data_IF_764729852678
#
_entry.id   IF_764729852678
#
_cell.length_a   1.000
_cell.length_b   1.000
_cell.length_c   1.000
_cell.angle_alpha   90.00
_cell.angle_beta   90.00
_cell.angle_gamma   90.00
#
_symmetry.space_group_name_H-M   'P 1'
#
loop_
_entity.id
_entity.type
_entity.pdbx_description
1 polymer ?
#
# COMPACT_ATOMS: atom_id res chain seq x y z
N UNK A 1 -18.68 26.57 14.32
CA UNK A 1 -18.45 25.45 14.54
C UNK A 1 -18.20 24.18 13.24
N UNK A 2 -18.74 24.55 11.98
CA UNK A 2 -18.26 24.16 10.54
C UNK A 2 -17.08 23.88 10.32
N UNK A 3 -15.99 24.96 10.59
CA UNK A 3 -14.34 24.56 9.99
C UNK A 3 -13.43 23.75 11.09
N UNK A 4 -13.79 23.69 12.16
CA UNK A 4 -12.87 22.73 12.92
C UNK A 4 -12.87 21.32 13.00
N UNK A 5 -14.07 20.68 12.44
CA UNK A 5 -14.27 19.66 12.36
C UNK A 5 -13.78 19.01 10.58
N UNK A 6 -13.47 19.88 10.12
CA UNK A 6 -13.22 19.55 8.70
C UNK A 6 -11.59 19.70 8.38
N UNK A 7 -11.05 20.15 9.03
CA UNK A 7 -9.49 20.14 9.51
C UNK A 7 -8.84 18.66 10.12
N UNK A 8 -9.91 18.14 10.52
CA UNK A 8 -9.67 16.63 11.33
C UNK A 8 -10.07 15.46 10.26
N UNK A 9 -10.56 16.06 8.92
CA UNK A 9 -10.74 14.82 8.04
C UNK A 9 -9.35 14.59 7.36
N UNK A 10 -9.32 16.46 6.54
CA UNK A 10 -7.45 16.30 6.13
C UNK A 10 -6.36 15.81 6.74
N UNK A 11 -6.46 15.67 7.88
CA UNK A 11 -4.99 15.47 8.85
C UNK A 11 -4.88 14.21 8.47
N UNK A 12 -5.87 13.14 7.60
CA UNK A 12 -5.32 11.77 7.51
C UNK A 12 -5.95 11.13 6.03
N UNK A 13 -5.89 12.29 5.24
CA UNK A 13 -5.39 12.20 3.51
C UNK A 13 -4.04 12.24 3.35
N UNK A 14 -3.33 12.79 4.49
CA UNK A 14 -2.12 13.22 4.64
C UNK A 14 -1.11 11.65 4.84
N UNK A 15 -2.03 11.28 6.14
CA UNK A 15 -1.21 10.22 7.07
C UNK A 15 -0.64 8.36 5.97
N UNK A 16 -1.22 8.96 4.85
CA UNK A 16 -1.61 7.15 3.98
C UNK A 16 -0.14 7.39 3.15
N UNK A 17 0.63 8.26 3.20
CA UNK A 17 1.87 8.12 2.82
C UNK A 17 3.19 8.38 3.62
N UNK A 18 2.93 9.04 4.73
CA UNK A 18 4.16 9.37 5.52
C UNK A 18 4.92 8.54 6.55
N UNK A 19 4.53 7.34 6.82
CA UNK A 19 5.25 6.46 7.75
C UNK A 19 6.26 5.83 7.24
N UNK A 20 7.24 6.54 7.58
CA UNK A 20 8.95 6.31 6.82
C UNK A 20 9.50 7.76 7.07
N UNK A 21 9.98 8.17 7.90
CA UNK A 21 11.33 8.42 8.67
C UNK A 21 11.09 9.32 10.22
N UNK A 22 11.65 8.88 11.03
CA UNK A 22 11.75 9.45 12.00
C UNK A 22 13.85 8.95 12.69
N UNK A 23 14.56 10.04 11.76
CA UNK A 23 15.64 10.38 12.21
C UNK A 23 16.34 10.15 13.53
N UNK A 24 17.13 9.33 13.94
CA UNK A 24 18.64 9.53 15.05
C UNK A 24 19.57 10.42 14.80
N UNK A 25 19.57 11.52 15.02
CA UNK A 25 20.77 12.50 15.15
C UNK A 25 21.64 11.60 16.56
N UNK A 26 22.94 11.68 16.51
CA UNK A 26 23.65 11.32 17.56
C UNK A 26 24.96 11.42 17.30
N UNK A 27 26.03 12.18 17.78
CA UNK A 27 27.12 12.60 18.16
C UNK A 27 28.50 11.63 18.21
N UNK A 28 28.66 12.37 17.27
CA UNK A 28 30.44 12.35 17.74
C UNK A 28 31.40 12.07 18.69
N UNK A 29 31.79 11.30 18.32
CA UNK A 29 33.67 10.88 19.42
C UNK A 29 34.31 9.84 18.59
N UNK A 30 35.12 11.15 18.16
CA UNK A 30 36.83 10.43 17.92
C UNK A 30 37.64 9.94 18.87
N UNK A 31 38.72 8.93 18.57
CA UNK A 31 39.61 8.45 19.47
C UNK A 31 40.54 7.61 18.24
N UNK A 32 41.76 8.37 17.96
CA UNK A 32 42.60 7.77 17.25
C UNK A 32 43.66 6.30 17.67
N UNK A 33 44.43 5.99 16.82
CA UNK A 33 44.51 4.26 16.67
C UNK A 33 46.23 4.01 17.34
N UNK A 34 45.90 3.53 18.45
CA UNK A 34 47.20 2.85 19.15
C UNK A 34 47.74 1.57 18.26
N UNK A 35 48.93 1.21 18.12
CA UNK A 35 49.65 0.24 17.63
C UNK A 35 50.18 -0.34 18.62
N UNK A 36 50.02 -1.94 18.08
CA UNK A 36 50.19 -2.99 19.43
C UNK A 36 50.74 -4.71 18.70
N UNK A 37 52.15 -4.31 18.26
CA UNK A 37 53.01 -5.85 18.08
C UNK A 37 52.96 -7.32 19.01
N UNK A 38 52.56 -8.29 18.45
CA UNK A 38 53.02 -9.19 19.39
C UNK A 38 52.24 -10.45 19.22
N UNK A 39 52.37 -11.42 18.96
CA UNK A 39 52.22 -13.68 19.16
C UNK A 39 51.40 -14.10 18.51
N UNK A 40 51.97 -14.63 17.23
CA UNK A 40 51.91 -16.24 16.68
C UNK A 40 51.50 -17.29 18.15
N UNK A 41 50.00 -17.59 17.91
CA UNK A 41 50.03 -18.78 18.44
C UNK A 41 49.11 -19.75 17.74
N UNK A 42 49.44 -19.97 16.88
CA UNK A 42 48.86 -21.35 16.17
C UNK A 42 47.87 -22.35 16.83
N UNK A 43 46.62 -22.08 16.93
CA UNK A 43 45.21 -22.98 17.08
C UNK A 43 44.55 -23.74 16.32
N UNK A 44 44.86 -25.04 16.20
CA UNK A 44 44.14 -25.80 14.76
C UNK A 44 42.89 -25.85 15.28
N UNK A 45 41.79 -24.92 14.65
CA UNK A 45 41.05 -25.03 14.79
C UNK A 45 40.42 -25.90 13.84
N UNK A 46 39.60 -27.22 14.30
CA UNK A 46 38.78 -28.43 13.89
C UNK A 46 37.98 -27.72 13.06
N UNK A 47 37.44 -28.41 11.64
CA UNK A 47 36.36 -27.22 11.30
C UNK A 47 34.90 -28.04 11.63
N UNK A 48 34.12 -26.84 12.42
CA UNK A 48 33.17 -27.55 13.23
C UNK A 48 31.66 -27.54 12.19
N UNK A 49 31.64 -28.30 11.24
CA UNK A 49 30.72 -28.74 10.59
C UNK A 49 29.36 -28.71 10.84
N UNK A 50 28.94 -27.77 11.08
CA UNK A 50 27.29 -27.14 11.62
C UNK A 50 26.35 -25.98 11.09
N UNK A 51 26.55 -24.93 10.20
CA UNK A 51 25.89 -24.32 9.41
C UNK A 51 25.15 -24.46 8.36
N UNK A 52 24.41 -25.33 8.42
CA UNK A 52 23.33 -25.62 7.12
C UNK A 52 22.92 -24.21 6.45
N UNK A 53 23.83 -23.81 5.68
CA UNK A 53 23.52 -23.00 4.69
C UNK A 53 22.16 -23.28 3.75
N UNK A 54 21.45 -22.65 4.46
CA UNK A 54 20.05 -22.62 3.69
C UNK A 54 20.64 -21.98 2.04
N UNK A 55 20.08 -22.87 1.04
CA UNK A 55 20.13 -21.85 -0.12
C UNK A 55 19.82 -21.10 -0.24
N UNK A 56 19.61 -20.12 -0.74
CA UNK A 56 18.59 -18.63 -1.05
C UNK A 56 17.63 -19.57 -2.36
N UNK A 57 16.43 -19.56 -2.07
CA UNK A 57 15.28 -20.26 -2.73
C UNK A 57 14.94 -18.68 -3.85
N UNK A 58 15.30 -18.77 -5.03
CA UNK A 58 14.45 -18.19 -5.73
C UNK A 58 13.56 -18.23 -6.21
N UNK A 59 12.72 -17.79 -6.81
CA UNK A 59 11.49 -17.39 -7.65
C UNK A 59 11.23 -16.50 -8.46
N UNK A 60 11.23 -17.07 -10.41
CA UNK A 60 11.13 -16.37 -11.34
C UNK A 60 9.58 -16.82 -11.99
N UNK A 61 9.05 -15.94 -12.95
CA UNK A 61 7.99 -15.91 -13.42
C UNK A 61 7.98 -14.70 -14.71
N UNK A 62 6.90 -14.85 -15.47
CA UNK A 62 6.54 -13.73 -16.30
C UNK A 62 4.79 -13.47 -15.94
N UNK A 63 4.87 -12.41 -16.25
CA UNK A 63 3.22 -11.44 -16.31
C UNK A 63 2.71 -11.49 -17.63
N UNK A 64 1.60 -11.65 -18.64
CA UNK A 64 0.99 -11.11 -19.31
C UNK A 64 -0.02 -10.77 -19.75
N UNK A 65 -0.45 -10.08 -20.45
CA UNK A 65 -1.88 -9.57 -20.89
C UNK A 65 -2.89 -10.95 -21.77
N UNK A 66 -4.16 -11.24 -21.22
CA UNK A 66 -4.53 -12.07 -21.95
C UNK A 66 -4.45 -12.16 -23.59
N UNK A 67 -4.35 -10.84 -23.83
CA UNK A 67 -3.88 -11.41 -25.61
C UNK A 67 -2.57 -11.67 -25.68
N UNK A 68 -1.66 -11.92 -24.54
CA UNK A 68 -0.50 -12.13 -24.51
C UNK A 68 0.57 -11.14 -24.88
N UNK A 69 0.13 -9.93 -24.93
CA UNK A 69 0.93 -8.83 -24.89
C UNK A 69 1.72 -8.93 -23.23
N UNK A 70 2.57 -8.38 -24.00
CA UNK A 70 4.04 -8.55 -21.97
C UNK A 70 3.99 -6.80 -21.72
N UNK A 71 3.30 -7.04 -20.23
CA UNK A 71 3.24 -5.98 -19.12
C UNK A 71 4.44 -5.51 -18.27
N UNK A 72 5.82 -4.66 -18.76
CA UNK A 72 6.03 -3.95 -17.63
C UNK A 72 5.49 -3.25 -16.34
N UNK A 73 6.64 -3.48 -15.27
CA UNK A 73 6.73 -2.31 -14.16
C UNK A 73 4.89 -2.83 -13.32
N UNK A 74 4.44 -4.29 -13.41
CA UNK A 74 3.47 -5.00 -12.56
C UNK A 74 4.01 -5.03 -11.15
N UNK A 75 3.57 -4.65 -10.30
CA UNK A 75 3.70 -5.20 -9.27
C UNK A 75 3.75 -6.26 -8.55
N UNK A 76 4.52 -7.09 -8.42
CA UNK A 76 4.22 -8.80 -7.68
C UNK A 76 4.05 -8.52 -6.34
N UNK A 77 2.61 -9.24 -6.22
CA UNK A 77 2.74 -9.38 -4.71
C UNK A 77 2.71 -10.99 -4.01
N UNK A 78 3.31 -11.28 -3.04
CA UNK A 78 2.88 -12.73 -1.95
C UNK A 78 1.97 -12.32 -0.98
N UNK A 79 1.05 -13.19 -0.98
CA UNK A 79 -0.29 -12.95 -0.42
C UNK A 79 -0.12 -14.39 0.72
N UNK A 80 0.39 -13.74 1.87
CA UNK A 80 0.52 -15.10 2.54
C UNK A 80 -0.58 -14.75 4.27
N UNK A 81 -1.63 -16.03 4.25
CA UNK A 81 -2.91 -15.83 5.46
C UNK A 81 -3.59 -14.28 5.42
N UNK A 82 -3.62 -13.98 3.92
CA UNK A 82 -4.53 -12.62 3.79
C UNK A 82 -3.54 -11.94 3.76
N UNK A 83 -2.55 -11.44 3.75
CA UNK A 83 -1.51 -9.91 3.93
C UNK A 83 -0.77 -10.38 2.69
N UNK A 84 -0.83 -9.32 1.90
CA UNK A 84 -0.09 -8.38 0.88
C UNK A 84 1.23 -8.18 0.82
N UNK A 85 2.55 -8.40 0.31
CA UNK A 85 3.60 -8.02 0.53
C UNK A 85 4.31 -7.57 -1.03
N UNK A 86 4.37 -6.73 -1.75
CA UNK A 86 5.73 -6.95 -3.06
C UNK A 86 6.46 -7.49 -2.60
N UNK A 87 6.94 -7.80 -3.15
CA UNK A 87 7.96 -8.81 -3.60
C UNK A 87 9.40 -8.58 -4.93
N UNK A 88 8.46 -8.18 -5.73
CA UNK A 88 8.85 -7.28 -7.38
C UNK A 88 8.66 -6.58 -7.65
N UNK A 89 8.84 -6.04 -8.93
CA UNK A 89 8.44 -5.45 -10.61
C UNK A 89 8.44 -6.57 -11.55
N UNK A 90 7.24 -6.22 -12.29
CA UNK A 90 8.42 -7.42 -14.03
C UNK A 90 9.13 -6.34 -14.69
N UNK A 91 10.07 -6.85 -15.35
CA UNK A 91 11.19 -6.45 -16.41
C UNK A 91 10.17 -5.41 -17.27
N UNK A 92 10.97 -4.89 -18.28
CA UNK A 92 10.39 -4.59 -19.87
C UNK A 92 9.94 -5.90 -20.64
N UNK A 93 9.98 -6.72 -20.44
CA UNK A 93 9.59 -8.44 -21.19
C UNK A 93 8.80 -9.25 -20.65
N UNK A 94 8.07 -8.20 -18.98
CA UNK A 94 7.26 -8.35 -18.59
C UNK A 94 7.84 -10.05 -17.12
N UNK A 95 9.11 -10.39 -17.10
CA UNK A 95 9.75 -11.30 -16.66
C UNK A 95 9.66 -10.31 -15.14
N UNK A 96 9.63 -11.39 -14.00
CA UNK A 96 10.15 -10.80 -12.88
C UNK A 96 10.62 -12.09 -11.93
N UNK A 97 11.69 -11.99 -10.79
CA UNK A 97 12.45 -12.66 -9.99
C UNK A 97 12.73 -12.06 -8.49
N UNK A 98 12.65 -12.84 -7.90
CA UNK A 98 12.77 -12.27 -6.00
C UNK A 98 13.53 -13.46 -5.63
N UNK A 99 14.29 -13.07 -4.52
CA UNK A 99 14.93 -14.09 -3.43
C UNK A 99 13.77 -14.13 -2.14
N UNK A 100 13.45 -15.06 -1.97
CA UNK A 100 12.77 -15.62 -0.80
C UNK A 100 13.32 -15.76 0.38
N UNK A 101 12.38 -15.17 0.99
CA UNK A 101 13.12 -15.02 2.42
C UNK A 101 13.91 -13.78 2.84
N UNK A 102 14.60 -13.21 1.87
CA UNK A 102 14.91 -11.85 1.88
C UNK A 102 14.59 -10.57 3.39
N UNK A 103 14.77 -10.24 3.99
CA UNK A 103 14.32 -9.70 5.20
C UNK A 103 14.79 -8.29 4.67
N UNK A 104 15.50 -7.66 3.65
CA UNK A 104 16.05 -6.34 3.27
C UNK A 104 14.73 -6.02 1.98
N UNK A 105 13.73 -6.63 1.46
CA UNK A 105 12.64 -5.87 0.93
C UNK A 105 11.66 -4.88 1.70
N UNK A 106 12.27 -4.04 2.33
CA UNK A 106 11.64 -3.09 3.19
C UNK A 106 10.86 -2.26 1.80
N UNK A 107 9.90 -3.27 1.56
CA UNK A 107 8.95 -2.29 0.68
C UNK A 107 7.63 -1.82 2.16
N UNK A 108 7.81 -0.48 2.71
CA UNK A 108 7.18 0.25 3.91
C UNK A 108 5.49 -0.09 3.45
N UNK A 109 4.80 -0.98 3.59
CA UNK A 109 3.15 -1.43 4.08
C UNK A 109 3.41 -0.58 4.91
N UNK A 110 2.29 0.67 5.26
CA UNK A 110 1.72 1.48 6.07
C UNK A 110 0.82 0.80 6.84
N UNK A 111 1.20 -0.66 7.31
CA UNK A 111 -0.05 -1.66 7.33
C UNK A 111 0.49 -2.16 9.10
N UNK A 112 1.81 -2.26 8.75
CA UNK A 112 2.47 -3.15 10.26
C UNK A 112 2.61 -2.25 11.05
N UNK A 113 2.37 -0.84 11.01
CA UNK A 113 2.91 0.21 12.44
C UNK A 113 2.15 -0.27 13.87
N UNK A 114 1.49 -1.50 14.00
CA UNK A 114 0.27 -2.10 15.17
C UNK A 114 0.75 -3.05 15.72
N UNK A 115 2.09 -3.25 16.29
CA UNK A 115 2.12 -4.98 16.77
C UNK A 115 3.19 -5.04 17.57
N UNK A 116 4.61 -3.84 17.91
CA UNK A 116 5.36 -4.23 18.68
C UNK A 116 4.54 -4.48 20.57
N UNK A 117 5.02 -5.74 20.49
CA UNK A 117 4.91 -6.48 21.73
C UNK A 117 6.60 -6.83 22.07
N UNK A 118 7.45 -6.43 22.93
CA UNK A 118 8.15 -6.25 23.30
C UNK A 118 7.64 -7.74 24.35
N UNK A 119 8.27 -9.21 24.14
CA UNK A 119 8.30 -10.04 25.26
C UNK A 119 9.72 -9.99 25.65
N UNK A 120 10.47 -9.43 26.86
CA UNK A 120 11.41 -9.97 27.30
C UNK A 120 12.00 -10.84 28.11
N UNK A 121 12.78 -11.74 28.06
CA UNK A 121 13.14 -12.80 28.62
C UNK A 121 13.04 -12.93 29.80
N UNK A 122 12.33 -14.34 30.30
CA UNK A 122 12.46 -15.08 31.55
C UNK A 122 12.69 -16.32 31.83
N UNK A 123 14.22 -16.56 32.50
CA UNK A 123 14.71 -18.11 32.32
C UNK A 123 13.49 -18.41 33.81
N UNK A 124 13.94 -20.03 33.25
CA UNK A 124 13.80 -20.83 34.27
C UNK A 124 13.09 -22.26 34.01
N UNK A 125 13.28 -23.33 34.65
CA UNK A 125 13.24 -24.80 34.71
C UNK A 125 12.89 -25.78 33.99
N UNK A 126 14.28 -26.52 34.22
CA UNK A 126 14.01 -28.16 34.15
C UNK A 126 12.72 -29.07 34.07
N UNK A 127 13.39 -30.11 33.40
CA UNK A 127 12.35 -30.79 33.74
C UNK A 127 12.46 -32.39 32.56
N UNK A 128 13.11 -33.34 32.62
CA UNK A 128 13.20 -34.52 32.13
C UNK A 128 12.96 -35.47 31.66
N UNK A 129 12.24 -35.83 30.79
CA UNK A 129 11.89 -37.31 30.99
C UNK A 129 11.77 -37.55 29.44
N UNK A 130 12.35 -38.77 29.71
CA UNK A 130 13.16 -39.96 28.27
C UNK A 130 11.53 -40.75 28.06
N UNK A 131 11.30 -40.87 26.42
CA UNK A 131 10.45 -41.96 26.10
C UNK A 131 11.12 -42.10 24.78
N UNK A 132 11.64 -43.39 24.33
CA UNK A 132 12.11 -44.25 23.35
C UNK A 132 10.92 -44.60 22.63
N UNK A 133 11.51 -44.32 21.42
CA UNK A 133 10.53 -44.45 20.35
C UNK A 133 10.90 -44.23 18.63
N UNK A 134 11.20 -45.31 18.11
CA UNK A 134 12.14 -45.40 16.86
C UNK A 134 11.00 -45.02 15.59
N UNK A 135 10.90 -43.83 14.98
CA UNK A 135 9.98 -43.04 14.10
C UNK A 135 11.39 -42.51 13.59
N UNK A 136 11.73 -42.64 11.97
CA UNK A 136 11.96 -42.03 11.02
C UNK A 136 11.16 -40.44 10.43
N UNK A 137 12.02 -39.45 12.08
CA UNK A 137 11.24 -38.14 11.97
C UNK A 137 11.69 -37.23 10.85
N UNK A 138 11.31 -37.44 9.36
CA UNK A 138 11.03 -36.44 8.61
C UNK A 138 11.09 -35.05 9.30
N UNK A 139 12.63 -34.21 9.47
CA UNK A 139 12.38 -32.82 9.94
C UNK A 139 12.07 -32.37 9.28
N UNK A 140 11.18 -31.53 9.70
CA UNK A 140 9.75 -30.88 9.32
C UNK A 140 10.84 -29.79 8.56
N UNK A 141 10.96 -29.56 7.28
CA UNK A 141 11.44 -28.51 6.10
C UNK A 141 10.92 -27.30 6.75
N UNK A 142 12.18 -26.22 7.17
CA UNK A 142 11.55 -25.04 8.19
C UNK A 142 11.37 -24.28 6.75
N UNK A 143 11.41 -24.25 5.60
CA UNK A 143 11.35 -23.53 4.41
C UNK A 143 9.71 -23.75 4.03
N UNK A 144 9.46 -25.08 3.96
CA UNK A 144 7.90 -25.71 3.75
C UNK A 144 6.92 -24.88 4.41
N UNK A 145 6.96 -25.08 5.37
CA UNK A 145 5.65 -24.63 6.72
C UNK A 145 6.25 -23.12 6.32
N UNK A 146 7.04 -22.30 6.00
CA UNK A 146 6.92 -20.97 5.50
C UNK A 146 5.85 -20.48 4.40
N UNK A 147 6.00 -21.33 3.25
CA UNK A 147 4.88 -20.92 2.06
C UNK A 147 3.84 -21.79 2.60
N UNK A 148 3.38 -22.44 3.14
CA UNK A 148 2.27 -22.62 3.59
C UNK A 148 1.22 -21.58 3.30
N UNK A 149 -0.01 -21.61 2.52
CA UNK A 149 -0.80 -20.67 2.59
C UNK A 149 -0.52 -19.16 1.95
N UNK A 150 0.90 -19.44 1.13
CA UNK A 150 1.16 -18.06 0.14
C UNK A 150 0.97 -18.62 -0.82
N UNK A 151 0.34 -17.42 -1.85
CA UNK A 151 0.39 -17.20 -2.99
C UNK A 151 0.96 -16.14 -3.65
N UNK A 152 0.89 -16.08 -5.22
CA UNK A 152 1.39 -14.79 -6.10
C UNK A 152 0.23 -14.26 -6.54
N UNK A 153 0.68 -13.11 -7.10
CA UNK A 153 -0.29 -12.59 -7.65
C UNK A 153 0.40 -11.29 -8.58
N UNK A 154 -0.02 -10.89 -9.47
CA UNK A 154 0.06 -9.71 -10.62
C UNK A 154 -0.93 -8.35 -9.99
N UNK A 155 -0.12 -7.38 -9.10
CA UNK A 155 -1.28 -6.42 -9.07
C UNK A 155 -0.93 -5.18 -10.04
N UNK A 156 -2.67 -4.92 -11.05
CA UNK A 156 -2.01 -3.62 -11.98
C UNK A 156 -3.39 -3.27 -11.64
N UNK A 157 -3.49 -2.14 -10.88
CA UNK A 157 -5.05 -1.26 -11.44
C UNK A 157 -5.66 -1.05 -12.82
N UNK A 158 -7.20 -1.28 -13.24
CA UNK A 158 -7.89 -1.74 -13.82
C UNK A 158 -7.52 -3.57 -14.28
N UNK A 159 -6.77 -4.25 -13.72
CA UNK A 159 -6.99 -6.15 -14.32
C UNK A 159 -6.89 -6.38 -13.06
N UNK A 160 -7.79 -7.86 -13.05
CA UNK A 160 -7.42 -8.58 -12.15
C UNK A 160 -6.56 -9.81 -12.63
N UNK A 161 -5.42 -10.68 -12.03
CA UNK A 161 -4.54 -11.33 -12.15
C UNK A 161 -4.84 -13.00 -11.68
N UNK A 162 -4.48 -13.76 -12.02
CA UNK A 162 -4.79 -15.14 -11.82
C UNK A 162 -3.07 -15.45 -10.88
N UNK A 163 -3.79 -16.16 -9.79
CA UNK A 163 -3.16 -16.51 -9.03
C UNK A 163 -2.26 -17.87 -8.75
N UNK A 164 -0.81 -17.98 -8.35
CA UNK A 164 -0.35 -19.05 -8.65
C UNK A 164 0.23 -19.42 -7.03
N UNK A 165 -0.19 -20.77 -6.60
CA UNK A 165 -0.02 -21.44 -5.32
C UNK A 165 1.60 -21.39 -5.11
N UNK A 166 1.99 -21.58 -3.76
CA UNK A 166 3.39 -21.64 -2.75
C UNK A 166 3.23 -22.55 -2.64
N UNK A 167 2.11 -23.44 -2.05
CA UNK A 167 1.97 -24.59 -1.27
C UNK A 167 2.57 -25.77 -1.72
N UNK A 168 2.64 -26.01 -2.66
CA UNK A 168 3.31 -27.54 -2.91
C UNK A 168 5.02 -27.19 -3.48
N UNK A 169 5.98 -25.70 -3.56
CA UNK A 169 6.96 -26.09 -3.94
C UNK A 169 7.79 -26.02 -3.24
N UNK A 170 9.04 -27.11 -3.71
CA UNK A 170 10.16 -27.38 -2.92
C UNK A 170 10.96 -26.45 -2.94
N UNK A 171 12.42 -26.47 -2.69
CA UNK A 171 13.52 -25.36 -2.66
C UNK A 171 14.34 -26.41 -3.75
N UNK A 172 13.84 -27.71 -3.91
CA UNK A 172 14.50 -28.09 -5.78
C UNK A 172 13.76 -28.11 -6.33
N UNK A 173 12.61 -27.78 -6.53
CA UNK A 173 11.83 -27.73 -7.81
C UNK A 173 12.21 -26.18 -8.75
N UNK A 174 11.73 -26.33 -9.98
CA UNK A 174 12.22 -25.34 -11.03
C UNK A 174 11.58 -23.64 -9.91
N UNK A 175 12.57 -22.93 -10.14
CA UNK A 175 11.71 -21.50 -9.65
C UNK A 175 10.72 -20.72 -10.44
N UNK A 176 10.85 -20.77 -11.91
CA UNK A 176 10.12 -20.50 -12.53
C UNK A 176 8.78 -21.02 -12.03
N UNK A 177 7.52 -20.13 -11.52
CA UNK A 177 6.43 -19.98 -11.40
C UNK A 177 5.56 -20.30 -12.69
N UNK A 178 5.76 -20.45 -14.00
CA UNK A 178 5.33 -19.92 -15.36
C UNK A 178 4.23 -18.53 -15.32
N UNK A 179 3.22 -18.35 -16.03
CA UNK A 179 2.83 -17.26 -16.54
C UNK A 179 1.57 -16.93 -15.82
N UNK A 180 1.68 -15.45 -15.53
CA UNK A 180 0.52 -15.40 -14.61
C UNK A 180 -0.14 -13.97 -15.62
N UNK A 181 -1.61 -14.70 -15.82
CA UNK A 181 -2.55 -13.42 -16.69
C UNK A 181 -3.13 -12.81 -15.98
N UNK A 182 -2.89 -11.38 -16.99
CA UNK A 182 -3.75 -9.95 -16.31
C UNK A 182 -5.20 -10.24 -16.87
N UNK A 183 -6.30 -9.92 -16.32
CA UNK A 183 -7.39 -9.98 -17.26
C UNK A 183 -8.19 -8.37 -17.03
N UNK A 184 -8.47 -7.84 -18.26
CA UNK A 184 -8.68 -6.10 -17.97
C UNK A 184 -10.16 -6.79 -16.96
N UNK A 185 -10.65 -5.60 -16.22
CA UNK A 185 -11.80 -5.67 -15.70
C UNK A 185 -12.64 -4.80 -16.26
N UNK A 186 -13.70 -5.68 -16.93
CA UNK A 186 -15.03 -4.54 -17.12
C UNK A 186 -15.69 -3.51 -16.65
N UNK A 187 -15.07 -2.38 -17.84
CA UNK A 187 -16.22 -1.07 -17.04
C UNK A 187 -14.90 -0.40 -16.62
N UNK A 188 -13.32 -0.49 -16.46
CA UNK A 188 -12.39 0.28 -15.94
C UNK A 188 -12.08 0.53 -17.36
N UNK A 189 -11.68 1.69 -17.82
CA UNK A 189 -11.17 2.62 -18.61
C UNK A 189 -9.81 3.10 -18.38
N UNK A 190 -9.77 3.41 -17.32
CA UNK A 190 -8.35 3.60 -16.50
C UNK A 190 -7.44 2.92 -16.82
N UNK A 191 -5.95 2.96 -16.71
CA UNK A 191 -5.13 1.84 -16.64
C UNK A 191 -4.01 2.61 -15.75
N UNK A 192 -3.45 1.42 -14.74
CA UNK A 192 -1.92 1.75 -14.23
C UNK A 192 -0.72 1.77 -15.16
N UNK A 193 -0.99 0.92 -16.05
CA UNK A 193 -0.16 0.55 -17.36
C UNK A 193 -0.36 1.56 -18.28
N UNK A 194 0.58 2.69 -18.38
CA UNK A 194 0.62 3.56 -19.62
C UNK A 194 1.06 2.80 -21.09
N UNK A 195 -0.10 3.15 -21.79
CA UNK A 195 0.21 2.90 -23.54
C UNK A 195 1.77 3.80 -24.09
N UNK A 196 1.79 4.84 -23.88
CA UNK A 196 2.99 5.77 -23.68
C UNK A 196 4.26 4.99 -23.09
N UNK A 197 4.01 4.68 -22.03
CA UNK A 197 4.93 3.74 -21.44
C UNK A 197 6.06 3.17 -22.09
N UNK A 198 4.76 1.97 -22.35
CA UNK A 198 5.28 0.99 -23.09
C UNK A 198 5.86 0.83 -24.37
N UNK A 199 5.42 2.10 -25.25
CA UNK A 199 6.23 2.66 -26.34
C UNK A 199 8.19 3.51 -25.69
N UNK A 200 8.19 3.28 -24.88
CA UNK A 200 9.81 3.99 -24.08
C UNK A 200 10.85 3.27 -24.74
N UNK A 201 11.51 3.69 -25.24
CA UNK A 201 12.72 3.32 -26.08
C UNK A 201 13.66 2.53 -24.84
N UNK A 202 13.80 1.54 -25.63
CA UNK A 202 15.10 0.44 -24.45
C UNK A 202 16.03 0.83 -23.21
N UNK A 203 16.79 2.27 -23.61
CA UNK A 203 17.77 3.21 -23.06
C UNK A 203 16.96 3.96 -21.72
N UNK A 204 15.48 4.65 -22.30
CA UNK A 204 14.35 4.94 -21.12
C UNK A 204 13.96 3.80 -20.17
N UNK A 205 13.69 2.52 -20.45
CA UNK A 205 13.27 1.49 -19.76
C UNK A 205 14.34 1.11 -18.78
N UNK A 206 15.06 0.31 -19.60
CA UNK A 206 16.52 0.60 -19.05
C UNK A 206 16.81 1.49 -17.45
N UNK A 207 16.61 2.68 -17.52
CA UNK A 207 17.06 3.52 -16.90
C UNK A 207 16.10 3.59 -15.55
N UNK A 208 14.37 3.68 -16.05
CA UNK A 208 13.33 3.19 -14.96
C UNK A 208 13.81 2.40 -14.56
N UNK A 209 13.78 0.84 -15.09
CA UNK A 209 13.73 0.12 -14.36
C UNK A 209 15.11 -0.15 -13.04
N UNK A 210 16.01 0.34 -13.63
CA UNK A 210 17.24 0.63 -12.53
C UNK A 210 16.49 1.80 -11.43
N UNK A 211 15.77 3.07 -11.24
CA UNK A 211 14.66 3.61 -10.50
C UNK A 211 14.27 2.68 -9.61
N UNK A 212 13.31 1.68 -9.96
CA UNK A 212 12.40 0.79 -9.27
C UNK A 212 13.37 0.01 -8.53
N UNK A 213 14.36 -0.45 -9.00
CA UNK A 213 15.08 -1.22 -8.54
C UNK A 213 16.31 -0.47 -6.88
N UNK A 214 16.52 1.04 -7.40
CA UNK A 214 16.69 1.67 -6.18
C UNK A 214 15.36 1.67 -5.36
N UNK A 215 14.60 1.79 -5.70
CA UNK A 215 13.33 2.25 -4.65
C UNK A 215 13.22 0.71 -3.65
N UNK A 216 13.06 -0.72 -4.06
CA UNK A 216 13.51 -1.59 -3.91
C UNK A 216 13.87 -1.97 -2.60
N UNK A 217 15.58 -0.85 -2.96
CA UNK A 217 17.11 -1.09 -2.22
C UNK A 217 16.62 0.10 -0.91
N UNK A 218 15.51 1.05 -1.15
CA UNK A 218 15.47 2.02 0.14
C UNK A 218 16.21 3.02 -0.51
N UNK A 219 16.65 3.42 -1.56
CA UNK A 219 17.68 4.26 -2.33
C UNK A 219 16.43 5.65 -3.04
N UNK A 220 15.71 6.36 -2.87
CA UNK A 220 15.06 7.16 -2.85
C UNK A 220 15.50 8.28 -3.69
N UNK A 221 16.81 8.64 -3.55
CA UNK A 221 17.45 9.48 -3.82
C UNK A 221 18.50 9.07 -5.58
N UNK A 222 18.46 7.96 -5.02
CA UNK A 222 19.17 7.09 -6.23
C UNK A 222 17.85 6.84 -7.53
N UNK A 223 16.82 6.50 -6.81
CA UNK A 223 15.63 6.54 -7.71
C UNK A 223 15.32 7.72 -8.62
N UNK A 224 15.04 8.68 -8.13
CA UNK A 224 14.66 10.19 -8.36
C UNK A 224 15.35 10.61 -9.46
N UNK A 225 17.11 10.18 -9.72
CA UNK A 225 18.13 10.78 -10.45
C UNK A 225 17.64 9.75 -11.95
N UNK A 226 17.31 8.54 -11.33
CA UNK A 226 17.04 7.33 -12.82
C UNK A 226 15.88 8.15 -13.68
N UNK A 227 14.97 8.36 -12.89
CA UNK A 227 13.22 8.87 -13.07
C UNK A 227 13.47 10.18 -13.84
N UNK A 228 14.49 11.21 -13.34
CA UNK A 228 14.70 12.52 -13.99
C UNK A 228 15.64 12.10 -14.95
N UNK A 229 16.44 10.94 -15.48
CA UNK A 229 17.27 10.64 -16.13
C UNK A 229 16.09 9.85 -17.46
N UNK A 230 14.77 8.85 -16.96
CA UNK A 230 14.23 8.38 -17.74
C UNK A 230 13.48 9.48 -19.20
N UNK A 231 13.18 10.53 -18.06
CA UNK A 231 11.78 11.42 -18.70
C UNK A 231 12.67 11.88 -19.72
N UNK A 232 14.16 12.65 -19.15
CA UNK A 232 14.92 13.62 -20.19
C UNK A 232 15.02 12.82 -21.62
N UNK A 233 15.21 11.43 -21.22
CA UNK A 233 15.25 10.46 -22.30
C UNK A 233 13.91 9.80 -23.28
N UNK A 234 12.84 10.21 -22.87
CA UNK A 234 11.24 9.78 -22.78
C UNK A 234 10.40 10.81 -22.09
N UNK A 235 10.30 12.32 -22.79
CA UNK A 235 9.17 12.84 -22.11
C UNK A 235 8.17 12.93 -21.66
N UNK A 236 7.44 11.36 -23.11
CA UNK A 236 6.25 10.63 -22.61
C UNK A 236 6.12 9.71 -21.60
N UNK A 237 7.40 9.42 -21.23
CA UNK A 237 7.20 8.40 -19.69
C UNK A 237 6.14 8.76 -18.94
N UNK A 238 5.12 8.47 -18.78
CA UNK A 238 3.58 8.92 -17.92
C UNK A 238 4.30 7.83 -16.65
N UNK A 239 4.66 6.91 -16.54
CA UNK A 239 4.99 6.17 -15.29
C UNK A 239 6.10 6.88 -14.78
N UNK A 240 7.20 7.09 -15.17
CA UNK A 240 8.11 8.10 -14.38
C UNK A 240 8.29 9.32 -14.19
N UNK A 241 7.46 9.84 -14.65
CA UNK A 241 6.23 11.36 -14.03
C UNK A 241 6.02 10.92 -13.25
N UNK A 242 4.97 10.09 -12.49
CA UNK A 242 4.10 9.19 -11.47
C UNK A 242 5.28 9.44 -10.60
N UNK A 243 6.20 8.26 -10.67
CA UNK A 243 7.04 8.18 -9.79
C UNK A 243 7.90 9.40 -9.46
N UNK A 244 8.25 10.40 -10.09
CA UNK A 244 8.74 11.35 -9.86
C UNK A 244 8.21 12.26 -8.91
N UNK A 245 7.05 12.70 -9.40
CA UNK A 245 5.57 12.99 -8.60
C UNK A 245 5.53 12.63 -6.90
N UNK A 246 5.38 11.22 -6.64
CA UNK A 246 5.38 10.83 -5.59
C UNK A 246 6.60 10.94 -4.31
N UNK A 247 7.75 10.83 -4.78
CA UNK A 247 9.34 11.00 -4.34
C UNK A 247 9.49 12.65 -4.04
N UNK A 248 8.86 13.41 -5.05
CA UNK A 248 8.60 15.09 -4.54
C UNK A 248 7.88 15.07 -3.58
N UNK A 249 6.96 14.83 -3.15
CA UNK A 249 5.68 14.44 -1.84
C UNK A 249 6.56 14.24 -1.10
N UNK A 250 6.93 13.10 -0.99
CA UNK A 250 8.03 12.34 0.47
C UNK A 250 9.18 13.59 0.71
N UNK A 251 9.59 14.36 0.08
CA UNK A 251 10.49 15.66 0.12
C UNK A 251 9.95 16.74 0.16
N UNK A 252 8.61 16.90 0.21
CA UNK A 252 7.66 17.76 0.61
C UNK A 252 7.89 18.94 -0.28
N UNK A 253 8.52 18.67 -1.80
CA UNK A 253 8.82 19.66 -3.04
C UNK A 253 7.25 19.73 -3.61
N UNK A 254 6.39 20.21 -3.18
CA UNK A 254 4.59 20.21 -3.47
C UNK A 254 4.85 20.98 -4.77
N UNK A 255 4.77 21.45 -5.16
CA UNK A 255 4.85 22.11 -6.54
C UNK A 255 5.92 21.79 -7.50
N UNK A 256 7.07 21.39 -7.68
CA UNK A 256 7.59 19.94 -8.47
C UNK A 256 6.91 18.76 -8.69
N UNK A 257 6.21 18.50 -7.63
CA UNK A 257 5.38 17.32 -7.59
C UNK A 257 3.59 17.38 -8.42
N UNK A 258 3.07 18.37 -8.49
CA UNK A 258 2.27 18.92 -9.22
C UNK A 258 2.31 18.62 -10.22
N UNK A 259 3.75 19.75 -11.01
CA UNK A 259 4.49 19.75 -12.48
C UNK A 259 4.24 18.42 -12.70
N UNK A 260 5.12 17.49 -12.01
CA UNK A 260 5.52 16.08 -12.65
C UNK A 260 3.84 15.29 -12.91
N UNK A 261 2.81 15.49 -12.14
CA UNK A 261 1.40 14.59 -12.31
C UNK A 261 0.86 15.60 -13.39
N UNK A 262 1.18 16.57 -13.48
CA UNK A 262 0.11 17.21 -14.53
C UNK A 262 1.18 16.74 -16.39
N UNK A 263 2.48 16.76 -15.70
CA UNK A 263 3.31 16.13 -17.74
C UNK A 263 2.73 14.48 -17.47
N UNK A 264 2.37 13.87 -16.26
CA UNK A 264 1.90 12.79 -16.48
C UNK A 264 0.45 12.45 -17.32
N UNK A 265 -0.49 13.02 -16.72
CA UNK A 265 -1.56 13.66 -17.45
C UNK A 265 -1.61 13.70 -19.20
N UNK A 266 -0.61 14.78 -19.20
CA UNK A 266 -0.14 15.41 -20.90
C UNK A 266 0.49 14.20 -21.31
N UNK A 267 1.52 13.09 -20.42
CA UNK A 267 1.57 12.23 -21.34
C UNK A 267 0.67 10.85 -21.85
N UNK A 268 0.07 10.43 -20.97
CA UNK A 268 -1.35 9.66 -21.42
C UNK A 268 -2.41 10.03 -20.15
N UNK A 269 -3.51 10.58 -20.51
CA UNK A 269 -4.94 11.08 -19.77
C UNK A 269 -5.46 9.84 -19.36
N UNK A 270 -5.55 8.69 -19.19
CA UNK A 270 -6.00 7.05 -18.83
C UNK A 270 -5.23 7.09 -17.68
N UNK A 271 -3.82 7.39 -17.54
CA UNK A 271 -3.57 7.27 -16.22
C UNK A 271 -4.04 7.73 -15.20
N UNK A 272 -4.44 6.62 -13.98
CA UNK A 272 -5.16 7.21 -12.53
C UNK A 272 -4.34 7.76 -11.79
N UNK A 273 -3.76 7.37 -11.68
CA UNK A 273 -2.97 7.93 -10.32
C UNK A 273 -2.22 9.07 -10.03
N UNK A 274 -2.19 10.04 -11.11
CA UNK A 274 -1.72 11.01 -11.37
C UNK A 274 -3.26 12.31 -10.64
N UNK A 275 -4.13 11.74 -11.48
CA UNK A 275 -5.38 12.90 -10.88
C UNK A 275 -5.83 12.44 -9.62
N UNK A 276 -5.54 11.01 -9.04
CA UNK A 276 -5.77 10.96 -7.32
C UNK A 276 -4.92 12.09 -7.06
N UNK A 277 -3.46 11.93 -7.31
CA UNK A 277 -2.61 12.54 -6.65
C UNK A 277 -2.59 14.21 -6.32
N UNK A 278 -3.38 14.64 -7.53
CA UNK A 278 -3.56 16.26 -8.05
C UNK A 278 -4.19 16.40 -7.46
N UNK A 279 -5.80 15.77 -6.76
CA UNK A 279 -6.79 16.09 -6.68
C UNK A 279 -6.47 15.85 -4.73
N UNK A 280 -5.89 15.12 -4.22
CA UNK A 280 -5.19 15.12 -2.40
C UNK A 280 -4.12 15.92 -2.31
N UNK A 281 -3.60 16.47 -3.52
CA UNK A 281 -2.73 17.82 -3.16
C UNK A 281 -4.12 19.18 -2.74
N UNK A 282 -4.98 19.48 -3.83
CA UNK A 282 -5.78 20.13 -3.79
C UNK A 282 -6.73 19.67 -2.53
N UNK A 283 -6.77 18.89 -2.18
CA UNK A 283 -7.60 18.91 -0.95
C UNK A 283 -7.01 19.63 0.73
N UNK A 284 -5.30 18.96 0.36
CA UNK A 284 -4.84 19.55 1.65
C UNK A 284 -4.36 21.10 1.68
N UNK A 285 -4.76 21.53 0.41
CA UNK A 285 -4.50 23.15 0.30
C UNK A 285 -6.18 23.98 0.68
N UNK A 286 -7.19 22.95 0.86
CA UNK A 286 -8.83 23.18 0.59
C UNK A 286 -9.11 23.47 -0.50
N UNK A 287 -8.51 23.32 -1.30
CA UNK A 287 -9.27 23.95 -2.81
C UNK A 287 -10.05 22.81 -3.43
N UNK A 288 -11.36 22.86 -2.67
CA UNK A 288 -12.08 21.44 -2.89
C UNK A 288 -12.72 21.56 -4.61
N UNK A 289 -12.87 22.73 -4.97
CA UNK A 289 -13.82 22.77 -6.45
C UNK A 289 -12.33 21.74 -7.18
N UNK A 290 -11.36 21.93 -7.14
CA UNK A 290 -10.11 21.72 -8.07
C UNK A 290 -9.61 20.29 -7.75
N UNK A 291 -10.20 19.62 -6.43
CA UNK A 291 -9.75 18.58 -5.84
C UNK A 291 -11.15 17.73 -6.41
N UNK A 292 -12.54 17.99 -6.52
CA UNK A 292 -13.45 17.48 -6.73
C UNK A 292 -13.04 17.27 -8.76
N UNK A 293 -12.76 18.28 -9.29
CA UNK A 293 -12.10 17.91 -11.08
C UNK A 293 -11.72 16.60 -10.83
N UNK A 294 -10.23 16.31 -10.45
CA UNK A 294 -9.45 15.64 -10.15
C UNK A 294 -9.68 14.14 -10.01
N UNK A 295 -10.69 14.25 -8.62
CA UNK A 295 -11.12 13.04 -7.84
C UNK A 295 -12.23 12.79 -8.89
N UNK A 296 -12.95 12.94 -9.28
CA UNK A 296 -14.23 12.50 -10.43
C UNK A 296 -13.83 11.82 -11.71
N UNK A 297 -12.61 12.31 -12.11
CA UNK A 297 -11.85 11.92 -12.76
C UNK A 297 -11.04 10.85 -12.76
N UNK A 298 -10.39 10.46 -11.67
CA UNK A 298 -9.90 8.91 -11.50
C UNK A 298 -10.80 8.00 -10.98
N UNK A 299 -12.11 8.39 -10.34
CA UNK A 299 -13.23 7.39 -9.78
C UNK A 299 -13.86 7.14 -11.23
N UNK A 300 -14.05 7.67 -12.10
CA UNK A 300 -14.46 8.16 -13.30
C UNK A 300 -13.68 6.61 -14.19
N UNK A 301 -12.44 7.10 -14.15
CA UNK A 301 -11.22 6.09 -14.62
C UNK A 301 -11.28 5.05 -14.34
N UNK A 302 -11.07 4.55 -13.24
CA UNK A 302 -11.12 3.36 -12.12
C UNK A 302 -12.09 3.54 -10.90
N UNK A 303 -13.20 2.69 -10.57
CA UNK A 303 -14.47 3.02 -10.02
C UNK A 303 -14.05 1.57 -9.22
N UNK A 304 -13.17 0.97 -9.31
CA UNK A 304 -13.12 -0.37 -8.69
C UNK A 304 -11.91 -0.32 -7.67
N UNK A 305 -10.19 0.00 -8.00
CA UNK A 305 -9.26 -0.27 -7.43
C UNK A 305 -8.74 0.93 -6.61
N UNK A 306 -9.66 1.92 -6.77
CA UNK A 306 -9.20 3.20 -5.20
C UNK A 306 -10.20 3.52 -4.53
N UNK A 307 -10.25 2.96 -3.57
CA UNK A 307 -11.22 2.85 -2.43
C UNK A 307 -11.14 4.54 -1.91
N UNK A 308 -9.71 4.87 -1.79
CA UNK A 308 -8.94 6.09 -1.03
C UNK A 308 -9.31 7.42 -2.26
N UNK A 309 -9.47 7.40 -3.27
CA UNK A 309 -9.79 8.34 -4.35
C UNK A 309 -11.52 8.69 -4.41
N UNK A 310 -12.47 8.02 -3.33
CA UNK A 310 -13.84 7.76 -3.97
C UNK A 310 -14.06 8.11 -2.14
N UNK A 311 -13.18 8.40 -1.51
CA UNK A 311 -12.97 8.76 -0.03
C UNK A 311 -13.12 10.25 -0.31
N UNK A 312 -11.47 10.51 -0.76
CA UNK A 312 -11.16 11.89 -0.84
C UNK A 312 -12.41 12.79 -1.85
N UNK A 313 -12.92 12.31 -3.04
CA UNK A 313 -13.91 12.67 -3.82
C UNK A 313 -15.65 13.30 -3.15
N UNK A 314 -15.45 12.23 -1.88
CA UNK A 314 -16.75 12.54 -1.10
C UNK A 314 -16.12 13.34 -0.03
N UNK A 315 -15.26 13.61 0.87
CA UNK A 315 -14.46 14.71 1.05
C UNK A 315 -14.55 16.12 0.49
N UNK A 316 -14.80 16.08 -0.79
CA UNK A 316 -14.33 17.34 -1.28
C UNK A 316 -15.66 17.71 -1.66
N UNK A 317 -16.72 16.47 -2.04
CA UNK A 317 -18.26 17.01 -2.80
C UNK A 317 -18.82 17.60 -1.08
N UNK A 318 -18.50 16.85 0.10
CA UNK A 318 -19.11 17.59 1.37
C UNK A 318 -18.61 18.58 1.77
N UNK A 319 -17.53 18.85 1.53
CA UNK A 319 -17.23 20.44 1.60
C UNK A 319 -17.88 21.86 1.00
N UNK A 320 -18.07 21.29 -0.75
CA UNK A 320 -18.85 21.85 -1.53
C UNK A 320 -20.30 22.28 -1.48
N UNK A 321 -20.63 21.21 -0.24
CA UNK A 321 -22.26 20.83 0.25
C UNK A 321 -23.02 20.19 -1.01
N UNK A 322 -22.33 19.49 -2.20
CA UNK A 322 -22.76 18.58 -2.89
C UNK A 322 -22.98 17.03 -2.16
N UNK A 323 -23.84 16.67 -1.18
CA UNK A 323 -24.16 16.10 -0.38
C UNK A 323 -25.05 14.57 -1.03
N UNK A 324 -25.14 14.77 -1.71
CA UNK A 324 -25.44 13.64 -3.14
C UNK A 324 -24.24 13.08 -3.62
N UNK A 325 -23.36 13.50 -4.29
CA UNK A 325 -22.06 13.12 -4.45
C UNK A 325 -21.29 12.37 -3.42
N UNK A 326 -21.25 13.28 -2.36
CA UNK A 326 -20.88 13.03 -1.14
C UNK A 326 -20.99 11.67 -0.13
N UNK A 327 -22.24 11.18 -1.00
CA UNK A 327 -23.20 10.43 -0.31
C UNK A 327 -22.62 8.76 -1.35
N UNK A 328 -22.54 9.14 -2.64
CA UNK A 328 -22.34 8.15 -3.64
C UNK A 328 -21.25 7.94 -3.32
N UNK A 329 -19.65 8.76 -3.24
CA UNK A 329 -18.73 8.49 -2.76
C UNK A 329 -17.91 7.80 -1.70
N UNK A 330 -18.97 7.95 -0.31
CA UNK A 330 -18.94 7.66 0.76
C UNK A 330 -19.24 6.45 0.79
N UNK A 331 -20.37 5.81 0.34
CA UNK A 331 -20.80 4.60 0.35
C UNK A 331 -20.21 3.95 -0.83
N UNK A 332 -19.32 3.95 -1.73
CA UNK A 332 -18.38 3.36 -2.60
C UNK A 332 -17.01 3.14 -2.33
N UNK A 333 -16.90 3.83 -1.06
CA UNK A 333 -15.50 3.73 -0.60
C UNK A 333 -15.23 2.82 0.50
N UNK A 334 -16.98 2.97 1.11
CA UNK A 334 -17.02 1.69 2.47
C UNK A 334 -17.29 0.48 1.50
N UNK A 335 -17.85 0.44 0.69
CA UNK A 335 -17.85 -0.48 -0.11
C UNK A 335 -16.78 -1.74 -0.75
N UNK A 336 -16.12 -0.68 -1.37
CA UNK A 336 -14.60 -1.06 -1.75
C UNK A 336 -13.65 -1.61 -0.65
N UNK A 337 -13.64 -1.45 0.55
CA UNK A 337 -12.46 -1.20 1.64
C UNK A 337 -13.56 -2.42 2.49
N UNK A 338 -13.66 -3.89 2.08
CA UNK A 338 -14.29 -4.84 3.22
C UNK A 338 -13.64 -5.05 4.40
N UNK A 339 -12.22 -4.77 4.29
CA UNK A 339 -11.59 -4.85 5.90
C UNK A 339 -11.48 -3.93 6.57
N UNK A 340 -12.40 -2.64 6.01
CA UNK A 340 -11.93 -1.41 7.00
C UNK A 340 -11.02 -0.78 7.29
N UNK A 341 -9.54 -0.83 6.38
CA UNK A 341 -8.75 -0.31 6.42
C UNK A 341 -8.83 0.88 6.90
N UNK A 342 -9.97 1.77 6.06
CA UNK A 342 -9.87 2.86 6.38
C UNK A 342 -11.64 3.84 6.94
N UNK A 343 -11.63 3.19 8.47
CA UNK A 343 -13.17 3.46 9.32
C UNK A 343 -13.82 4.77 8.76
N UNK A 344 -12.64 5.88 8.62
CA UNK A 344 -13.23 7.27 8.22
C UNK A 344 -13.88 7.04 7.35
N UNK A 345 -14.03 6.36 6.09
CA UNK A 345 -15.15 6.16 5.04
C UNK A 345 -16.62 6.14 6.24
N UNK A 346 -16.69 5.44 7.10
CA UNK A 346 -18.14 4.82 8.04
C UNK A 346 -18.17 6.53 8.14
N UNK A 347 -17.44 6.90 8.68
CA UNK A 347 -17.34 8.67 9.97
C UNK A 347 -17.90 9.48 9.30
N UNK A 348 -17.15 9.68 7.41
CA UNK A 348 -17.57 10.50 6.49
C UNK A 348 -19.37 10.15 6.19
N UNK A 349 -19.48 9.24 5.98
CA UNK A 349 -20.75 8.63 5.29
C UNK A 349 -22.16 8.98 6.69
N UNK A 350 -21.59 8.86 7.67
CA UNK A 350 -22.43 9.42 8.87
C UNK A 350 -22.72 10.81 8.82
N UNK A 351 -22.07 11.73 8.65
CA UNK A 351 -21.28 13.37 8.40
C UNK A 351 -22.53 13.52 7.50
N UNK A 352 -22.82 12.96 5.88
CA UNK A 352 -22.99 12.89 4.91
C UNK A 352 -24.50 13.08 5.21
N UNK A 353 -24.71 11.53 4.98
CA UNK A 353 -26.54 11.57 5.80
C UNK A 353 -27.21 12.40 6.80
N UNK A 354 -26.09 12.41 7.50
CA UNK A 354 -26.89 13.74 8.80
C UNK A 354 -27.42 15.41 8.11
N UNK A 355 -26.12 15.49 7.39
CA UNK A 355 -26.86 16.83 6.69
C UNK A 355 -28.05 16.27 5.59
N UNK A 356 -28.17 15.48 5.55
CA UNK A 356 -29.74 14.68 4.31
C UNK A 356 -30.73 14.63 5.17
N UNK A 357 -30.39 14.25 6.24
CA UNK A 357 -31.54 14.25 7.57
C UNK A 357 -31.87 12.99 7.71
N UNK A 358 -30.66 11.79 6.95
CA UNK A 358 -31.32 10.60 7.49
C UNK A 358 -30.12 9.95 8.51
N UNK A 359 -31.01 10.31 9.88
CA UNK A 359 -30.41 10.56 10.89
C UNK A 359 -30.90 8.63 11.92
N UNK A 360 -31.41 7.96 11.36
CA UNK A 360 -30.74 6.47 11.07
C UNK A 360 -29.89 5.60 10.71
N UNK A 361 -29.47 6.16 9.28
CA UNK A 361 -28.52 6.02 8.49
C UNK A 361 -27.19 6.31 8.89
N UNK A 362 -27.18 7.81 9.57
CA UNK A 362 -26.09 8.33 10.07
C UNK A 362 -25.69 8.06 11.59
N UNK A 363 -26.83 7.16 12.27
CA UNK A 363 -26.24 6.56 13.41
C UNK A 363 -25.88 5.22 13.60
N UNK A 364 -26.28 4.47 12.37
CA UNK A 364 -25.60 3.23 12.31
C UNK A 364 -24.22 3.32 11.73
N UNK A 365 -23.84 4.20 11.03
CA UNK A 365 -22.46 4.63 10.43
C UNK A 365 -21.50 5.09 11.46
N UNK A 366 -21.90 5.67 12.26
CA UNK A 366 -21.16 6.37 13.44
C UNK A 366 -20.80 5.47 14.47
N UNK A 367 -22.19 4.81 14.42
CA UNK A 367 -21.76 3.45 15.56
C UNK A 367 -20.51 2.40 14.73
N UNK A 368 -20.95 2.30 13.89
CA UNK A 368 -20.12 1.11 13.03
C UNK A 368 -17.86 1.88 12.88
N UNK A 369 -18.17 2.96 12.91
CA UNK A 369 -16.78 3.85 12.54
C UNK A 369 -16.51 3.50 14.18
N UNK A 370 -17.34 3.84 15.53
CA UNK A 370 -16.76 3.71 16.81
C UNK A 370 -16.39 2.44 16.97
N UNK A 371 -16.96 1.63 16.33
CA UNK A 371 -16.35 -0.18 16.78
C UNK A 371 -15.36 -0.27 16.31
N UNK A 372 -14.78 -0.27 14.98
CA UNK A 372 -14.07 -0.34 14.06
C UNK A 372 -12.59 0.35 14.65
N UNK A 373 -12.90 1.99 15.00
CA UNK A 373 -11.73 2.77 15.46
C UNK A 373 -11.81 3.46 16.98
N UNK A 374 -11.61 2.32 17.90
CA UNK A 374 -12.01 2.41 19.19
C UNK A 374 -10.61 3.71 19.82
N UNK A 375 -9.71 3.45 19.00
CA UNK A 375 -8.57 4.68 19.66
C UNK A 375 -8.31 6.17 18.59
N UNK A 376 -10.09 5.89 17.73
CA UNK A 376 -9.54 7.34 17.16
C UNK A 376 -9.38 8.54 17.81
N UNK A 377 -8.55 9.58 17.42
CA UNK A 377 -8.34 10.79 18.18
C UNK A 377 -9.78 11.32 18.53
N UNK A 378 -10.76 11.48 17.06
CA UNK A 378 -12.38 12.22 16.89
C UNK A 378 -13.10 11.19 17.50
N UNK A 379 -12.74 9.95 18.45
CA UNK A 379 -13.84 8.85 19.06
C UNK A 379 -15.12 10.11 19.91
N UNK A 380 -14.41 10.54 20.95
CA UNK A 380 -15.11 11.64 21.58
C UNK A 380 -16.54 11.91 21.18
N UNK A 381 -15.87 12.91 19.75
CA UNK A 381 -16.76 13.53 19.16
C UNK A 381 -18.07 12.74 18.37
N UNK A 382 -17.60 11.80 17.82
CA UNK A 382 -18.35 10.82 17.43
C UNK A 382 -19.69 10.39 17.90
N UNK A 383 -19.26 9.80 19.77
CA UNK A 383 -19.50 9.35 20.55
C UNK A 383 -21.24 10.38 20.43
N UNK A 384 -20.81 11.74 20.97
CA UNK A 384 -21.57 12.77 21.39
C UNK A 384 -22.56 12.93 20.17
N UNK A 385 -22.20 12.98 18.49
CA UNK A 385 -22.55 13.08 17.31
C UNK A 385 -24.00 12.15 17.53
N UNK A 386 -23.39 10.05 17.76
CA UNK A 386 -24.14 9.56 17.66
C UNK A 386 -25.61 9.33 19.11
N UNK A 387 -25.02 10.41 19.87
CA UNK A 387 -26.15 10.26 20.96
C UNK A 387 -27.45 11.62 20.81
N UNK A 388 -26.42 12.53 19.65
CA UNK A 388 -27.75 13.19 19.56
C UNK A 388 -28.31 12.72 18.68
N UNK A 389 -28.01 11.91 17.60
CA UNK A 389 -29.07 11.66 16.23
C UNK A 389 -29.84 10.26 17.16
N UNK A 390 -29.17 9.48 18.07
CA UNK A 390 -30.65 8.47 18.75
C UNK A 390 -31.49 9.35 18.90
N UNK A 391 -31.29 10.51 20.06
CA UNK A 391 -32.37 11.19 20.57
C UNK A 391 -32.77 11.92 18.98
N UNK A 392 -33.24 12.15 18.15
CA UNK A 392 -32.93 12.69 16.88
C UNK A 392 -34.80 11.79 16.48
N UNK A 393 -33.75 10.38 16.57
CA UNK A 393 -34.66 8.51 16.05
C UNK A 393 -35.57 8.82 16.78
N UNK A 394 -35.33 8.65 18.20
CA UNK A 394 -36.10 8.42 19.51
C UNK A 394 -37.20 9.09 19.18
N UNK A 395 -37.43 10.56 19.03
CA UNK A 395 -38.36 11.61 19.24
C UNK A 395 -39.26 11.50 17.68
N UNK A 396 -38.69 10.76 16.79
CA UNK A 396 -39.65 10.76 15.81
C UNK A 396 -40.14 9.54 15.63
N UNK A 397 -39.83 8.42 16.11
CA UNK A 397 -40.76 7.44 16.58
C UNK A 397 -41.67 7.35 17.24
N UNK A 398 -41.72 8.24 18.60
CA UNK A 398 -42.45 8.84 19.45
C UNK A 398 -43.59 9.46 18.61
N UNK A 399 -43.65 10.43 18.09
CA UNK A 399 -44.50 10.96 17.20
C UNK A 399 -45.22 10.55 15.73
N UNK A 400 -44.09 9.46 15.65
CA UNK A 400 -45.40 8.80 14.65
C UNK A 400 -45.95 7.37 15.26
N UNK A 401 -45.94 7.32 16.46
CA UNK A 401 -46.89 6.51 16.93
C UNK A 401 -47.46 7.87 18.09
N UNK A 402 -47.84 8.63 17.84
CA UNK A 402 -48.98 9.73 17.99
C UNK A 402 -49.51 10.18 17.17
N UNK A 403 -49.35 9.82 16.19
CA UNK A 403 -50.41 10.20 15.06
C UNK A 403 -51.79 9.27 14.77
N UNK A 404 -53.43 9.85 15.27
CA UNK A 404 -54.34 8.92 15.21
C UNK A 404 -54.86 8.64 13.49
#
# INVERSE_FOLDING_TARGET
MKNSTLLLLLGTIAGFNLAGQAGSTGGMGGTTPTTGSGGQTSVQATPNSGSGSSRPIYISGKVALQDGSTVSQVTIERVCGGIAKTVAYTDSNGHFSFQWGDRNLIVTDASDAGSGRSRNSGSGGFGSAQSAGGGSALTPDPFGSRMMNCQLRANAPGFTSDTVDLFNRRTADNPDVGLIVLHRIAGVEGSSISVTSMMAPKGAKKVYEHGLQALLKGKPNDAAKDFEKAVELYPQYAEAWVNLGKLRIERQSIEPAREAFKKAIESDSKVVTPYMELGLLAAKDANWEESGKYLDRAVELDPVDFPQAWYADAVAHFNLGNYDAAEKGARAAVKLDPRHANPRSCYLLGLVLTEKKDYAGAAAELATYIKLAPNAPDLAQARVRLGELEKLTGGSKQAAAHQP
#
